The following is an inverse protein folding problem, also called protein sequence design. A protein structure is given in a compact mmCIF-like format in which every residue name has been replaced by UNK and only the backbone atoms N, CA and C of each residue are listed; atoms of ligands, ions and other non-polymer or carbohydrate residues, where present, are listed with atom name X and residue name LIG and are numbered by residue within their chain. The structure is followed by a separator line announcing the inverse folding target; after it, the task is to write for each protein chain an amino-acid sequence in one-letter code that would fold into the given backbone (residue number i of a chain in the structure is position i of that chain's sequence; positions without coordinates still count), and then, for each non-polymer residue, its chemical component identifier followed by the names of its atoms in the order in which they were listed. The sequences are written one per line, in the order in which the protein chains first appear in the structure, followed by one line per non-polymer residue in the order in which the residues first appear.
data_IF_830538237350
#
_entry.id   IF_830538237350
#
_cell.length_a   1.000
_cell.length_b   1.000
_cell.length_c   1.000
_cell.angle_alpha   90.00
_cell.angle_beta   90.00
_cell.angle_gamma   90.00
#
_symmetry.space_group_name_H-M   'P 1'
#
loop_
_entity.id
_entity.type
_entity.pdbx_description
1 polymer ?
#
# COMPACT_ATOMS: atom_id res chain seq x y z
N UNK A 1 8.77 -14.60 -13.76
CA UNK A 1 9.76 -14.82 -14.80
C UNK A 1 9.79 -16.22 -14.86
N UNK A 2 11.04 -16.23 -13.38
CA UNK A 2 11.32 -17.44 -12.98
C UNK A 2 10.62 -19.02 -12.92
N UNK A 3 9.74 -17.98 -11.60
CA UNK A 3 8.29 -19.11 -11.64
C UNK A 3 7.89 -20.06 -12.85
N UNK A 4 7.99 -19.28 -14.29
CA UNK A 4 7.32 -19.53 -15.68
C UNK A 4 8.64 -20.96 -16.23
N UNK A 5 9.54 -20.09 -15.94
CA UNK A 5 10.14 -21.44 -16.88
C UNK A 5 10.58 -22.98 -15.72
N UNK A 6 10.24 -22.76 -14.01
CA UNK A 6 10.14 -23.53 -13.09
C UNK A 6 9.40 -24.50 -13.43
N UNK A 7 7.79 -24.20 -13.87
CA UNK A 7 6.15 -24.39 -14.17
C UNK A 7 6.74 -25.30 -15.14
N UNK A 8 7.37 -24.84 -16.59
CA UNK A 8 7.33 -25.74 -17.78
C UNK A 8 8.35 -26.73 -17.43
N UNK A 9 9.34 -26.27 -16.65
CA UNK A 9 10.24 -27.47 -16.89
C UNK A 9 9.36 -28.70 -15.93
N UNK A 10 9.05 -28.11 -14.32
CA UNK A 10 8.29 -29.10 -14.04
C UNK A 10 7.25 -30.22 -14.78
N UNK A 11 6.37 -28.99 -15.50
CA UNK A 11 5.32 -29.85 -16.18
C UNK A 11 5.40 -31.21 -16.90
N UNK A 12 6.37 -31.28 -17.30
CA UNK A 12 6.58 -32.60 -18.38
C UNK A 12 7.19 -34.07 -17.55
N UNK A 13 7.81 -34.01 -16.53
CA UNK A 13 8.06 -34.51 -15.10
C UNK A 13 7.18 -35.66 -15.10
N UNK A 14 7.28 -36.90 -15.44
CA UNK A 14 6.48 -38.08 -15.55
C UNK A 14 5.64 -38.38 -17.28
N UNK A 15 5.84 -37.43 -17.99
CA UNK A 15 4.77 -38.03 -19.08
C UNK A 15 3.63 -37.12 -19.37
N UNK A 16 2.43 -36.92 -20.20
CA UNK A 16 1.69 -36.82 -20.22
C UNK A 16 0.33 -37.71 -20.10
N UNK A 17 -0.95 -37.17 -19.43
CA UNK A 17 -2.46 -38.01 -18.85
C UNK A 17 -1.73 -38.41 -17.85
N UNK A 18 -2.89 -39.87 -17.41
CA UNK A 18 -3.16 -40.43 -16.07
C UNK A 18 -1.83 -41.22 -15.74
N UNK A 19 -0.06 -40.96 -16.24
CA UNK A 19 1.07 -41.56 -15.79
C UNK A 19 1.66 -40.17 -15.20
N UNK A 20 1.55 -38.61 -15.48
CA UNK A 20 2.10 -37.33 -14.87
C UNK A 20 2.50 -37.74 -13.55
N UNK A 21 3.55 -37.69 -13.14
CA UNK A 21 3.59 -37.71 -11.91
C UNK A 21 3.35 -36.25 -10.81
N UNK A 22 3.02 -36.90 -9.40
CA UNK A 22 2.65 -36.29 -8.95
C UNK A 22 3.47 -34.83 -8.62
N UNK A 23 4.96 -34.83 -8.49
CA UNK A 23 6.27 -34.26 -8.40
C UNK A 23 5.85 -33.15 -9.37
N UNK A 24 5.29 -33.20 -10.12
CA UNK A 24 5.22 -32.37 -11.65
C UNK A 24 4.58 -30.71 -11.08
N UNK A 25 3.93 -30.76 -9.85
CA UNK A 25 3.05 -29.58 -9.16
C UNK A 25 3.90 -29.37 -7.71
N UNK A 26 4.58 -30.76 -7.33
CA UNK A 26 4.95 -30.10 -5.75
C UNK A 26 6.64 -29.44 -5.94
N UNK A 27 7.74 -30.02 -6.87
CA UNK A 27 8.77 -29.18 -7.36
C UNK A 27 8.75 -27.80 -7.35
N UNK A 28 7.64 -27.26 -7.86
CA UNK A 28 7.78 -25.57 -8.02
C UNK A 28 7.50 -24.93 -6.60
N UNK A 29 6.70 -25.71 -5.97
CA UNK A 29 5.91 -25.11 -4.34
C UNK A 29 6.94 -25.46 -3.30
N UNK A 30 7.66 -26.20 -3.24
CA UNK A 30 9.14 -27.09 -2.70
C UNK A 30 10.26 -25.71 -2.64
N UNK A 31 10.42 -25.73 -4.45
CA UNK A 31 11.44 -24.58 -4.23
C UNK A 31 10.95 -23.35 -3.58
N UNK A 32 9.76 -22.47 -4.33
CA UNK A 32 9.28 -21.53 -3.34
C UNK A 32 9.24 -21.41 -1.86
N UNK A 33 9.33 -22.73 -1.22
CA UNK A 33 9.80 -22.92 0.41
C UNK A 33 10.87 -22.54 0.51
N UNK A 34 11.89 -22.67 -0.35
CA UNK A 34 13.69 -22.65 0.50
C UNK A 34 13.67 -21.07 0.48
N UNK A 35 13.38 -19.73 -0.11
CA UNK A 35 13.61 -18.45 0.54
C UNK A 35 12.48 -18.49 1.37
N UNK A 36 11.19 -18.91 1.36
CA UNK A 36 10.44 -18.46 2.59
C UNK A 36 11.33 -19.14 3.75
N UNK A 37 11.57 -19.89 4.02
CA UNK A 37 12.65 -20.77 5.15
C UNK A 37 13.90 -20.00 5.32
N UNK A 38 15.29 -19.79 4.42
CA UNK A 38 16.16 -18.98 4.56
C UNK A 38 15.51 -17.73 5.25
N UNK A 39 14.34 -16.64 4.65
CA UNK A 39 13.91 -15.05 5.46
C UNK A 39 13.22 -15.77 6.75
N UNK A 40 12.79 -16.73 7.22
CA UNK A 40 12.72 -17.62 8.72
C UNK A 40 13.19 -17.97 9.24
N UNK A 41 14.46 -17.91 9.23
CA UNK A 41 16.01 -18.53 9.60
C UNK A 41 16.35 -17.07 9.97
N UNK A 42 16.50 -16.23 8.99
CA UNK A 42 17.17 -14.65 8.60
C UNK A 42 16.30 -13.55 10.09
N UNK A 43 14.80 -13.85 10.06
CA UNK A 43 14.14 -13.48 10.92
C UNK A 43 14.98 -12.94 12.75
N UNK A 44 15.61 -14.37 12.71
CA UNK A 44 16.35 -14.38 14.20
C UNK A 44 17.39 -13.60 14.55
N UNK A 45 18.48 -13.13 13.32
CA UNK A 45 19.14 -12.17 12.78
C UNK A 45 19.07 -10.61 12.98
N UNK A 46 17.69 -10.42 12.42
CA UNK A 46 17.06 -8.92 12.01
C UNK A 46 16.89 -8.11 13.50
N UNK A 47 17.38 -7.03 13.82
CA UNK A 47 17.18 -5.91 14.51
C UNK A 47 15.86 -5.75 14.99
N UNK A 48 15.32 -5.47 16.11
CA UNK A 48 13.59 -5.61 15.75
C UNK A 48 12.95 -3.92 15.07
N UNK A 49 12.44 -3.59 15.07
CA UNK A 49 11.65 -2.05 14.75
C UNK A 49 12.26 -0.61 15.62
N UNK A 50 12.68 -0.08 15.26
CA UNK A 50 12.63 1.32 15.96
C UNK A 50 11.65 1.90 16.69
N UNK A 51 10.60 1.58 15.45
CA UNK A 51 9.35 1.83 15.85
C UNK A 51 8.50 1.21 17.06
N UNK A 52 8.39 -0.27 16.59
CA UNK A 52 8.17 -0.67 18.12
C UNK A 52 8.78 -0.81 19.35
N UNK A 53 10.46 -0.64 19.25
CA UNK A 53 11.09 -0.46 20.32
C UNK A 53 10.49 0.64 21.11
N UNK A 54 10.13 1.96 20.37
CA UNK A 54 9.67 3.21 20.92
C UNK A 54 7.94 2.77 21.22
N UNK A 55 7.17 2.11 20.95
CA UNK A 55 5.70 1.72 21.30
C UNK A 55 5.85 1.24 22.49
N UNK A 56 7.36 0.14 22.94
CA UNK A 56 7.47 -0.27 24.20
C UNK A 56 7.99 -0.10 25.42
N UNK A 57 8.66 1.73 25.33
CA UNK A 57 9.24 2.38 25.90
C UNK A 57 10.75 1.89 25.83
N UNK A 58 11.42 1.80 25.01
CA UNK A 58 12.61 0.98 25.01
C UNK A 58 13.38 2.00 24.25
N UNK A 59 13.50 3.49 24.69
CA UNK A 59 14.03 4.31 24.21
C UNK A 59 15.59 4.23 23.52
N UNK A 60 16.39 3.72 24.11
CA UNK A 60 18.02 3.73 24.06
C UNK A 60 17.88 2.55 23.49
N UNK A 61 17.58 1.71 23.08
CA UNK A 61 17.22 0.34 21.80
C UNK A 61 16.81 1.08 20.94
N UNK A 62 15.93 1.43 20.41
CA UNK A 62 15.37 1.99 19.71
C UNK A 62 16.69 3.26 18.68
N UNK A 63 17.21 3.93 18.95
CA UNK A 63 18.01 4.79 18.96
C UNK A 63 19.24 4.41 18.50
N UNK A 64 19.99 3.55 19.26
CA UNK A 64 20.68 2.88 18.67
C UNK A 64 20.36 1.52 17.34
N UNK A 65 19.53 1.41 17.40
CA UNK A 65 18.86 0.73 16.34
C UNK A 65 18.55 1.66 15.03
N UNK A 66 18.49 3.15 15.30
CA UNK A 66 18.36 4.06 14.42
C UNK A 66 19.68 4.54 13.86
N UNK A 67 20.73 4.22 14.53
CA UNK A 67 22.24 4.61 14.36
C UNK A 67 22.71 3.50 13.42
N UNK A 68 22.52 2.45 13.76
CA UNK A 68 22.63 1.13 12.85
C UNK A 68 22.39 1.03 11.63
N UNK A 69 21.25 1.75 11.50
CA UNK A 69 20.15 1.76 9.97
C UNK A 69 20.74 2.67 9.46
N UNK A 70 21.19 3.70 9.95
CA UNK A 70 21.38 5.30 9.24
C UNK A 70 22.95 5.12 9.27
N UNK A 71 24.02 4.33 9.40
CA UNK A 71 25.62 4.22 9.85
C UNK A 71 25.78 5.97 10.54
N UNK A 72 25.09 6.34 11.45
CA UNK A 72 25.63 7.54 12.02
C UNK A 72 25.68 7.38 13.11
N UNK A 73 26.53 7.86 13.99
CA UNK A 73 26.52 7.73 15.57
C UNK A 73 25.28 8.79 16.02
N UNK A 74 25.04 7.68 17.34
CA UNK A 74 23.56 7.70 17.99
C UNK A 74 23.15 9.76 18.74
N UNK A 75 24.40 10.33 18.49
CA UNK A 75 24.16 11.62 18.89
C UNK A 75 23.73 12.54 17.53
N UNK A 76 23.48 12.19 16.44
CA UNK A 76 23.58 13.07 15.41
C UNK A 76 22.37 13.70 15.17
N UNK A 77 22.54 15.40 15.04
CA UNK A 77 20.96 15.83 14.72
C UNK A 77 19.96 15.26 13.95
N UNK A 78 20.41 14.12 13.18
CA UNK A 78 19.28 13.93 12.14
C UNK A 78 18.92 12.79 12.43
N UNK A 79 19.31 11.95 13.51
CA UNK A 79 18.56 10.45 14.10
C UNK A 79 17.90 10.71 15.52
N UNK A 80 18.43 11.71 15.81
CA UNK A 80 17.90 12.72 17.08
C UNK A 80 16.47 13.01 16.62
N UNK A 81 16.45 14.03 15.40
CA UNK A 81 15.24 14.15 14.62
C UNK A 81 14.45 13.36 14.64
N UNK A 82 14.77 12.46 13.57
CA UNK A 82 13.94 11.12 13.32
C UNK A 82 13.50 10.46 14.62
N UNK A 83 14.00 10.39 15.22
CA UNK A 83 13.40 9.49 16.62
C UNK A 83 12.26 10.28 17.65
N UNK A 84 12.55 11.97 17.36
CA UNK A 84 11.80 12.35 17.84
C UNK A 84 9.85 12.57 16.98
N UNK A 85 10.41 12.19 15.58
CA UNK A 85 9.09 11.83 14.97
C UNK A 85 8.32 11.04 15.09
N UNK A 86 9.50 9.73 15.08
CA UNK A 86 9.14 8.21 15.47
C UNK A 86 7.89 8.51 16.89
N UNK A 87 8.51 9.16 17.87
CA UNK A 87 8.56 9.38 19.21
C UNK A 87 6.75 10.33 18.93
N UNK A 88 7.27 11.35 18.61
CA UNK A 88 5.59 11.70 18.17
C UNK A 88 4.51 11.19 17.77
N UNK A 89 4.78 10.72 16.64
CA UNK A 89 3.62 9.51 15.84
C UNK A 89 2.66 8.74 17.05
N UNK A 90 4.15 7.59 17.39
CA UNK A 90 3.70 6.53 19.06
C UNK A 90 2.55 7.65 19.96
N UNK A 91 2.89 8.92 20.66
CA UNK A 91 2.48 9.38 21.56
C UNK A 91 0.80 10.06 20.57
N UNK A 92 1.05 10.13 19.66
CA UNK A 92 -0.36 10.58 18.59
C UNK A 92 -0.99 9.41 18.18
N UNK A 93 -0.82 8.30 18.35
CA UNK A 93 -1.69 6.81 18.25
C UNK A 93 -2.16 6.52 19.67
N UNK A 94 -1.33 6.89 20.55
CA UNK A 94 -1.60 6.55 21.77
C UNK A 94 -2.76 7.55 22.15
N UNK A 95 -2.61 8.80 22.01
CA UNK A 95 -3.83 9.80 22.35
C UNK A 95 -5.02 9.51 21.54
N UNK A 96 -4.75 9.31 20.36
CA UNK A 96 -5.89 8.78 19.54
C UNK A 96 -6.67 7.78 20.23
N UNK A 97 -5.84 6.68 20.54
CA UNK A 97 -6.58 5.65 20.93
C UNK A 97 -7.40 5.96 22.10
N UNK A 98 -6.78 6.36 23.01
CA UNK A 98 -7.34 7.43 24.16
C UNK A 98 -8.51 7.97 24.42
N UNK A 99 -8.56 8.73 23.33
CA UNK A 99 -9.61 9.63 22.80
C UNK A 99 -10.99 8.69 22.14
N UNK A 100 -10.70 7.57 21.52
CA UNK A 100 -11.59 6.69 21.04
C UNK A 100 -12.25 5.79 21.89
N UNK A 101 -11.02 5.54 22.95
CA UNK A 101 -11.86 4.52 24.42
C UNK A 101 -11.45 4.81 25.02
N UNK A 102 -12.41 5.84 25.85
CA UNK A 102 -11.74 6.39 27.24
C UNK A 102 -11.58 5.13 28.18
N UNK A 103 -12.81 4.27 28.59
CA UNK A 103 -12.91 2.85 29.11
C UNK A 103 -11.97 2.12 29.13
N UNK A 104 -11.21 1.50 28.15
CA UNK A 104 -9.79 0.73 27.74
C UNK A 104 -8.91 1.57 28.11
N UNK A 105 -8.48 2.81 28.23
CA UNK A 105 -7.00 3.34 28.54
C UNK A 105 -7.48 3.45 30.03
N UNK A 106 -8.26 3.21 30.55
CA UNK A 106 -8.27 3.43 32.41
C UNK A 106 -8.20 2.30 32.48
N UNK A 107 -8.48 0.64 31.92
CA UNK A 107 -7.49 -0.37 32.16
C UNK A 107 -6.20 -0.31 31.92
N UNK A 108 -5.51 0.22 32.58
CA UNK A 108 -3.52 -0.08 32.13
C UNK A 108 -3.53 -0.93 31.86
N UNK A 109 -4.04 -1.87 32.15
CA UNK A 109 -3.44 -3.61 31.64
C UNK A 109 -4.21 -4.64 30.85
N UNK A 110 -5.11 -4.42 30.24
CA UNK A 110 -4.76 -5.35 29.14
C UNK A 110 -4.43 -5.73 27.66
N UNK A 111 -4.52 -7.12 27.58
CA UNK A 111 -3.28 -7.47 26.70
C UNK A 111 -3.20 -6.55 24.83
N UNK A 112 -2.35 -6.83 24.65
CA UNK A 112 -2.01 -6.48 23.12
C UNK A 112 -3.36 -6.46 22.28
N UNK A 113 -3.33 -7.63 22.47
CA UNK A 113 -4.76 -7.93 21.12
C UNK A 113 -5.77 -7.67 21.36
N UNK A 114 -6.53 -7.19 22.74
CA UNK A 114 -7.61 -6.55 22.82
C UNK A 114 -7.77 -5.33 22.31
N UNK A 115 -6.28 -4.17 22.49
CA UNK A 115 -6.11 -3.11 22.16
C UNK A 115 -6.04 -3.45 20.90
N UNK A 116 -5.22 -4.03 19.86
CA UNK A 116 -4.85 -4.49 18.54
C UNK A 116 -6.62 -4.71 17.83
N UNK A 117 -7.48 -5.67 18.79
CA UNK A 117 -9.23 -6.21 17.78
C UNK A 117 -9.39 -4.34 18.16
N UNK A 118 -9.67 -4.17 19.14
CA UNK A 118 -10.52 -2.55 19.34
C UNK A 118 -10.08 -1.45 18.06
N UNK A 119 -9.09 -1.29 18.22
CA UNK A 119 -8.23 -0.44 16.98
C UNK A 119 -9.01 -1.03 15.56
N UNK A 120 -8.92 -2.57 15.42
CA UNK A 120 -9.30 -3.15 13.92
C UNK A 120 -11.33 -3.15 13.95
N UNK A 121 -11.63 -2.65 14.95
CA UNK A 121 -12.90 -2.45 14.93
C UNK A 121 -13.68 -0.94 14.96
N UNK A 122 -12.48 -0.42 15.02
CA UNK A 122 -13.18 1.36 14.72
C UNK A 122 -12.58 1.35 13.62
N UNK A 123 -12.10 0.86 12.76
CA UNK A 123 -11.70 1.12 11.65
C UNK A 123 -13.17 0.84 10.49
N UNK A 124 -13.97 0.02 11.11
CA UNK A 124 -15.23 -0.69 10.59
C UNK A 124 -16.77 0.01 11.00
N UNK A 125 -16.01 0.73 12.44
CA UNK A 125 -17.06 1.53 13.18
C UNK A 125 -17.78 2.73 12.66
N UNK A 126 -16.14 3.82 11.84
CA UNK A 126 -16.47 4.85 11.46
C UNK A 126 -16.34 4.59 9.24
N UNK A 127 -17.67 5.25 9.72
CA UNK A 127 -18.27 5.19 7.90
C UNK A 127 -17.46 5.32 6.77
N UNK A 128 -16.37 6.58 6.92
CA UNK A 128 -15.43 6.85 6.14
C UNK A 128 -14.25 5.89 6.04
N UNK A 129 -13.67 5.34 7.19
CA UNK A 129 -12.77 4.61 7.16
C UNK A 129 -13.49 2.76 6.21
N UNK A 130 -14.44 2.41 7.20
CA UNK A 130 -15.27 1.54 5.86
C UNK A 130 -15.02 1.73 4.53
N UNK A 131 -15.42 2.60 4.23
CA UNK A 131 -15.66 2.82 2.45
C UNK A 131 -14.07 2.99 1.72
N UNK A 132 -13.03 3.33 2.94
CA UNK A 132 -11.64 3.26 2.12
C UNK A 132 -11.18 1.81 1.89
N UNK A 133 -11.85 1.06 3.36
CA UNK A 133 -11.08 -0.59 3.64
C UNK A 133 -12.30 -1.03 2.32
N UNK A 134 -13.44 -0.99 2.29
CA UNK A 134 -14.40 -1.37 1.13
C UNK A 134 -13.92 -1.19 -0.59
N UNK A 135 -13.46 0.01 -1.03
CA UNK A 135 -12.70 0.46 -2.09
C UNK A 135 -11.07 -0.42 -1.99
N UNK A 136 -10.23 -0.64 -1.23
CA UNK A 136 -9.42 -1.60 -1.51
C UNK A 136 -9.53 -3.06 -1.74
N UNK A 137 -10.17 -3.83 -0.60
CA UNK A 137 -10.95 -4.95 -1.04
C UNK A 137 -11.12 -5.08 -2.41
N UNK A 138 -12.37 -4.22 -2.70
CA UNK A 138 -13.38 -4.33 -3.79
C UNK A 138 -12.18 -4.45 -5.07
N UNK A 139 -11.29 -3.62 -5.29
CA UNK A 139 -9.82 -3.09 -5.99
C UNK A 139 -9.19 -5.05 -6.26
N UNK A 140 -8.85 -5.70 -5.16
CA UNK A 140 -8.28 -6.27 -4.95
C UNK A 140 -8.61 -7.88 -5.04
N UNK A 141 -10.38 -7.90 -5.27
CA UNK A 141 -11.65 -8.62 -5.29
C UNK A 141 -11.45 -8.60 -7.06
N UNK A 142 -11.65 -7.64 -7.79
CA UNK A 142 -11.68 -7.17 -9.44
C UNK A 142 -10.50 -7.95 -10.04
N UNK A 143 -9.24 -7.01 -9.59
CA UNK A 143 -8.35 -7.68 -9.83
C UNK A 143 -7.68 -9.66 -9.69
N UNK A 144 -8.65 -10.00 -8.86
CA UNK A 144 -8.25 -11.45 -9.09
C UNK A 144 -9.58 -11.91 -9.67
N UNK A 145 -10.75 -11.60 -10.34
CA UNK A 145 -11.99 -11.83 -10.86
C UNK A 145 -11.55 -11.47 -12.45
N UNK A 146 -10.62 -10.80 -12.77
CA UNK A 146 -10.67 -10.62 -13.75
C UNK A 146 -9.41 -11.80 -14.42
N UNK A 147 -9.39 -12.87 -14.10
CA UNK A 147 -8.74 -14.15 -14.29
C UNK A 147 -7.03 -13.88 -14.28
N UNK A 148 -6.34 -13.14 -14.04
CA UNK A 148 -5.17 -13.07 -14.01
C UNK A 148 -4.08 -13.75 -13.53
N UNK A 149 -4.51 -14.85 -12.42
CA UNK A 149 -4.02 -16.15 -12.50
C UNK A 149 -4.31 -17.27 -12.94
N UNK A 150 -5.26 -16.95 -13.85
CA UNK A 150 -5.47 -18.25 -15.05
C UNK A 150 -4.52 -17.68 -16.03
N UNK A 151 -4.64 -16.20 -16.52
CA UNK A 151 -3.40 -15.78 -17.24
C UNK A 151 -1.64 -16.27 -17.07
N UNK A 152 -1.30 -16.15 -15.64
CA UNK A 152 -0.19 -16.95 -15.20
C UNK A 152 -0.27 -18.31 -15.04
N UNK A 153 -1.21 -19.01 -14.89
CA UNK A 153 -1.21 -20.92 -14.82
C UNK A 153 -0.98 -21.02 -16.59
N UNK A 154 -2.16 -20.38 -17.15
CA UNK A 154 -1.79 -20.51 -18.93
C UNK A 154 -0.93 -20.20 -19.99
N UNK A 155 -0.16 -19.31 -18.91
CA UNK A 155 0.85 -18.25 -19.36
C UNK A 155 1.48 -19.21 -20.60
N UNK A 156 2.47 -20.59 -20.19
CA UNK A 156 2.64 -21.21 -20.93
C UNK A 156 2.08 -21.66 -22.23
N UNK A 157 1.06 -21.96 -21.84
CA UNK A 157 -0.01 -22.32 -23.20
C UNK A 157 -0.30 -21.22 -24.25
N UNK A 158 -0.35 -20.15 -23.49
CA UNK A 158 -0.14 -18.85 -24.32
C UNK A 158 1.57 -18.40 -25.26
N UNK A 159 2.61 -18.78 -24.60
CA UNK A 159 3.62 -18.64 -24.93
C UNK A 159 3.41 -19.66 -26.26
N UNK A 160 3.96 -20.87 -25.86
CA UNK A 160 3.47 -21.56 -26.60
C UNK A 160 2.28 -21.67 -27.86
N UNK A 161 0.99 -20.49 -28.22
CA UNK A 161 -0.17 -20.48 -28.66
C UNK A 161 0.81 -18.74 -29.43
N UNK A 162 1.87 -18.05 -28.74
CA UNK A 162 2.49 -17.17 -29.37
C UNK A 162 3.02 -18.23 -30.44
N UNK A 163 3.85 -19.73 -30.60
CA UNK A 163 4.72 -19.94 -31.42
C UNK A 163 3.34 -20.12 -32.34
N UNK A 164 1.58 -19.71 -32.33
CA UNK A 164 0.88 -19.26 -33.53
C UNK A 164 1.33 -18.61 -34.39
N UNK A 165 1.56 -17.10 -34.05
CA UNK A 165 2.20 -16.18 -34.74
C UNK A 165 3.04 -16.54 -35.34
N UNK A 166 4.51 -17.23 -34.66
CA UNK A 166 5.36 -17.72 -35.55
C UNK A 166 5.11 -18.84 -36.68
N UNK A 167 3.62 -19.48 -36.68
CA UNK A 167 3.27 -20.79 -37.66
C UNK A 167 2.46 -19.94 -38.58
N UNK A 168 1.71 -19.56 -38.48
CA UNK A 168 0.77 -18.36 -38.82
C UNK A 168 1.39 -17.63 -39.82
N UNK A 169 2.51 -16.69 -39.25
CA UNK A 169 2.48 -15.32 -39.93
C UNK A 169 3.19 -15.95 -41.33
N UNK A 170 4.24 -17.47 -41.45
CA UNK A 170 5.18 -17.92 -42.54
C UNK A 170 3.87 -17.60 -43.72
N UNK A 171 3.03 -18.71 -43.08
CA UNK A 171 1.97 -19.24 -44.71
C UNK A 171 1.47 -17.80 -44.92
N UNK A 172 0.65 -17.05 -43.87
CA UNK A 172 0.76 -15.74 -44.81
C UNK A 172 1.12 -14.64 -45.68
N UNK A 173 2.28 -14.71 -44.96
CA UNK A 173 3.89 -13.97 -46.02
C UNK A 173 3.83 -14.64 -47.26
N UNK A 174 3.75 -16.23 -47.13
CA UNK A 174 3.83 -16.97 -48.67
C UNK A 174 2.48 -16.72 -49.41
N UNK A 175 1.21 -16.87 -48.59
CA UNK A 175 -0.37 -16.41 -49.55
C UNK A 175 -0.32 -14.72 -49.89
N UNK A 176 -0.01 -13.94 -48.98
CA UNK A 176 -0.49 -12.65 -49.34
C UNK A 176 0.51 -11.53 -49.47
N UNK A 177 1.61 -11.59 -48.97
CA UNK A 177 2.99 -11.04 -49.39
C UNK A 177 2.93 -10.03 -48.41
N UNK A 178 2.86 -8.84 -49.23
CA UNK A 178 2.19 -7.26 -48.14
C UNK A 178 0.84 -6.76 -47.53
N UNK A 179 -0.28 -7.84 -48.17
CA UNK A 179 -0.94 -7.97 -47.50
C UNK A 179 -1.20 -7.88 -45.82
N UNK A 180 -0.59 -9.04 -45.67
CA UNK A 180 -0.35 -9.31 -44.02
C UNK A 180 0.23 -7.72 -43.09
N UNK A 181 0.93 -6.54 -43.74
CA UNK A 181 1.04 -5.92 -42.92
C UNK A 181 -0.16 -4.76 -43.07
N UNK A 182 -0.73 -4.99 -44.40
CA UNK A 182 -2.35 -4.03 -43.31
C UNK A 182 -3.66 -4.78 -42.89
N UNK A 183 -3.25 -6.37 -42.99
CA UNK A 183 -4.38 -7.07 -41.72
C UNK A 183 -3.72 -6.29 -40.23
N UNK A 184 -2.45 -6.33 -39.75
CA UNK A 184 -2.02 -5.74 -39.08
C UNK A 184 -2.20 -4.30 -38.39
N UNK A 185 -1.83 -3.35 -39.35
CA UNK A 185 -2.53 -2.55 -39.37
C UNK A 185 -3.77 -1.80 -38.81
N UNK A 186 -4.57 -2.42 -39.79
CA UNK A 186 -6.36 -2.36 -39.38
C UNK A 186 -6.58 -2.94 -37.82
N UNK A 187 -5.80 -4.23 -37.77
CA UNK A 187 -5.69 -4.69 -36.19
C UNK A 187 -5.35 -3.35 -35.28
N UNK A 188 -3.99 -3.14 -35.33
CA UNK A 188 -3.62 -2.00 -34.40
C UNK A 188 -4.50 -0.34 -34.47
N UNK A 189 -4.98 -0.10 -35.75
CA UNK A 189 -6.22 1.07 -35.77
C UNK A 189 -6.98 0.95 -34.92
N UNK A 190 -7.56 -0.65 -35.21
CA UNK A 190 -9.13 -0.85 -33.99
C UNK A 190 -8.41 -0.64 -32.75
N UNK A 191 -7.50 -1.09 -32.35
CA UNK A 191 -6.38 -0.71 -30.75
C UNK A 191 -7.12 0.64 -30.28
N UNK A 192 -6.02 1.26 -30.97
CA UNK A 192 -5.94 2.77 -30.85
C UNK A 192 -7.37 3.35 -30.97
N UNK A 193 -8.41 2.73 -31.88
CA UNK A 193 -9.95 3.38 -31.70
C UNK A 193 -10.56 3.06 -30.18
N UNK A 194 -10.14 1.70 -29.66
CA UNK A 194 -10.48 1.32 -28.79
C UNK A 194 -10.05 1.85 -27.23
N UNK A 195 -8.62 2.02 -27.61
CA UNK A 195 -8.01 2.29 -26.54
C UNK A 195 -8.87 4.22 -26.22
N UNK A 196 -9.06 4.99 -27.46
CA UNK A 196 -9.67 6.38 -27.19
C UNK A 196 -11.19 6.24 -26.91
N UNK A 197 -11.64 5.33 -26.93
CA UNK A 197 -13.18 5.42 -26.37
C UNK A 197 -13.64 4.69 -25.49
N UNK A 198 -13.28 3.54 -24.81
CA UNK A 198 -12.75 2.73 -23.57
C UNK A 198 -12.37 3.30 -22.66
N UNK A 199 -11.25 3.49 -22.80
CA UNK A 199 -10.37 3.42 -21.64
C UNK A 199 -10.43 4.96 -21.06
N UNK A 200 -10.84 5.70 -20.41
CA UNK A 200 -11.23 6.83 -20.17
C UNK A 200 -9.77 6.83 -19.28
N UNK A 201 -9.34 8.04 -19.87
CA UNK A 201 -8.28 8.38 -19.69
C UNK A 201 -8.36 8.89 -18.29
N UNK A 202 -7.25 8.30 -17.10
CA UNK A 202 -6.49 9.12 -16.30
C UNK A 202 -6.56 9.99 -15.96
N UNK A 203 -6.39 11.43 -16.86
CA UNK A 203 -6.12 12.64 -17.01
C UNK A 203 -6.86 13.60 -15.56
N UNK A 204 -5.97 13.92 -14.66
CA UNK A 204 -6.03 14.99 -13.94
C UNK A 204 -6.70 14.95 -12.48
N UNK A 205 -6.65 13.57 -11.95
CA UNK A 205 -6.91 13.21 -10.56
C UNK A 205 -5.40 12.69 -9.74
N UNK A 206 -5.05 13.54 -9.39
CA UNK A 206 -3.55 13.62 -8.86
C UNK A 206 -4.39 12.82 -7.14
N UNK A 207 -3.59 11.97 -6.68
CA UNK A 207 -3.99 11.49 -5.46
C UNK A 207 -4.11 11.84 -4.22
N UNK A 208 -4.22 12.57 -3.86
CA UNK A 208 -4.09 13.81 -3.07
C UNK A 208 -5.30 14.69 -3.21
N UNK A 209 -6.40 14.77 -3.92
CA UNK A 209 -7.39 15.39 -4.52
C UNK A 209 -8.32 14.53 -3.96
N UNK A 210 -8.10 12.87 -4.18
CA UNK A 210 -9.05 12.17 -3.35
C UNK A 210 -9.87 12.45 -1.88
N UNK A 211 -8.63 12.94 -1.46
CA UNK A 211 -8.88 13.60 0.55
C UNK A 211 -10.09 14.54 0.51
N UNK A 212 -10.73 15.60 -0.70
CA UNK A 212 -11.32 16.35 -0.64
C UNK A 212 -12.81 15.77 -0.64
N UNK A 213 -13.14 15.15 -1.68
CA UNK A 213 -14.09 14.02 -1.80
C UNK A 213 -15.13 13.22 -1.02
N UNK A 214 -13.98 13.12 0.28
CA UNK A 214 -14.36 12.56 1.62
C UNK A 214 -14.82 13.26 2.52
N UNK A 215 -14.97 14.61 2.25
CA UNK A 215 -15.26 15.47 3.44
C UNK A 215 -15.14 15.09 5.14
N UNK A 216 -14.55 14.35 5.21
CA UNK A 216 -13.88 13.67 6.38
C UNK A 216 -13.33 15.15 7.82
N UNK A 217 -14.12 15.38 8.83
CA UNK A 217 -13.75 16.66 9.69
C UNK A 217 -12.63 15.73 10.91
N UNK A 218 -12.18 14.17 10.28
CA UNK A 218 -11.18 13.56 11.02
C UNK A 218 -9.78 14.32 10.87
N UNK A 219 -9.25 14.65 9.70
CA UNK A 219 -7.99 15.08 9.11
C UNK A 219 -7.78 16.22 10.40
N UNK A 220 -8.63 17.39 10.50
CA UNK A 220 -8.47 18.34 11.06
C UNK A 220 -7.66 18.70 13.16
N UNK A 221 -8.91 17.15 13.47
CA UNK A 221 -8.78 17.40 14.83
C UNK A 221 -7.24 16.03 15.34
N UNK A 222 -6.99 15.42 14.11
CA UNK A 222 -6.11 14.79 14.02
C UNK A 222 -4.63 15.17 13.57
N UNK A 223 -4.90 16.26 12.45
CA UNK A 223 -3.75 17.38 12.65
C UNK A 223 -3.52 17.77 13.85
N UNK A 224 -4.28 18.52 14.73
CA UNK A 224 -4.13 19.13 15.98
C UNK A 224 -3.45 18.27 17.00
N UNK A 225 -3.99 17.01 17.24
CA UNK A 225 -3.45 15.99 18.30
C UNK A 225 -1.85 15.40 17.69
N UNK A 226 -1.47 15.74 16.35
CA UNK A 226 -0.06 15.56 16.05
C UNK A 226 0.39 16.41 16.46
N UNK A 227 0.25 17.96 16.11
CA UNK A 227 0.42 18.85 16.40
C UNK A 227 1.20 19.20 17.39
N UNK A 228 0.25 18.60 18.50
CA UNK A 228 0.68 18.58 20.16
C UNK A 228 1.91 17.19 20.70
N UNK A 229 1.54 16.69 19.86
CA UNK A 229 2.24 15.41 19.59
C UNK A 229 3.92 15.71 19.92
N UNK A 230 3.76 16.11 18.40
CA UNK A 230 5.17 16.81 17.80
C UNK A 230 5.80 17.67 19.02
N UNK A 231 5.36 18.64 19.97
CA UNK A 231 6.03 19.99 20.93
C UNK A 231 6.20 19.13 21.75
N UNK A 232 5.40 18.02 22.37
CA UNK A 232 5.90 17.50 23.59
C UNK A 232 7.12 16.59 23.50
N UNK A 233 7.45 16.24 22.25
CA UNK A 233 8.76 15.52 21.77
C UNK A 233 10.16 16.52 21.60
N UNK A 234 9.51 18.13 21.79
CA UNK A 234 10.64 18.67 21.76
C UNK A 234 11.05 19.24 19.71
N UNK A 235 9.68 18.92 19.25
CA UNK A 235 9.92 19.29 17.73
C UNK A 235 9.04 20.59 17.41
N UNK A 236 10.15 21.69 16.88
CA UNK A 236 9.19 22.74 16.54
C UNK A 236 8.40 22.43 14.95
N UNK A 237 6.96 23.04 14.90
CA UNK A 237 6.18 22.64 14.37
C UNK A 237 6.92 23.11 12.45
N UNK A 238 6.84 22.42 11.20
CA UNK A 238 7.19 23.19 10.15
C UNK A 238 6.15 24.25 10.19
N UNK A 239 7.25 25.54 9.21
CA UNK A 239 6.96 27.10 9.47
C UNK A 239 5.21 27.27 8.19
N UNK A 240 4.54 26.12 7.71
CA UNK A 240 4.21 26.33 6.85
C UNK A 240 2.08 25.97 7.56
N UNK A 241 2.25 25.20 8.55
CA UNK A 241 1.09 24.65 8.57
C UNK A 241 0.18 25.33 10.07
N UNK A 242 1.14 25.80 10.40
CA UNK A 242 0.52 26.65 11.86
C UNK A 242 -0.14 28.65 11.47
N UNK A 243 0.94 29.17 10.75
CA UNK A 243 0.92 30.50 10.35
C UNK A 243 -0.41 30.82 9.52
N UNK A 244 -0.86 29.50 7.97
CA UNK A 244 -2.26 29.51 7.35
C UNK A 244 -3.47 29.25 8.00
N UNK A 245 -2.94 28.53 9.34
CA UNK A 245 -4.47 27.92 10.38
C UNK A 245 -5.06 29.55 11.08
N UNK A 246 -3.48 30.00 11.46
CA UNK A 246 -4.29 30.82 12.62
C UNK A 246 -4.28 31.99 11.63
N UNK A 247 -4.00 31.98 10.17
CA UNK A 247 -4.63 33.19 9.22
C UNK A 247 -6.04 33.19 9.24
N UNK A 248 -6.38 31.84 8.88
CA UNK A 248 -7.87 31.26 8.65
C UNK A 248 -8.91 31.63 9.72
N UNK A 249 -8.26 30.90 11.47
CA UNK A 249 -9.06 31.15 12.50
C UNK A 249 -9.80 32.85 12.48
N UNK A 250 -8.01 33.78 12.26
CA UNK A 250 -8.42 35.32 12.53
C UNK A 250 -9.19 35.82 11.70
N UNK A 251 -9.67 35.41 10.14
CA UNK A 251 -10.39 35.48 9.53
C UNK A 251 -11.81 34.91 9.79
N UNK A 252 -12.15 33.89 10.18
CA UNK A 252 -13.69 33.29 10.80
C UNK A 252 -14.50 34.12 11.69
N UNK A 253 -12.95 34.24 12.51
CA UNK A 253 -13.31 35.44 14.00
C UNK A 253 -13.78 36.58 13.43
N UNK A 254 -13.43 37.18 12.64
CA UNK A 254 -13.62 38.50 12.44
C UNK A 254 -14.64 38.54 11.21
N UNK A 255 -15.09 37.58 10.69
CA UNK A 255 -16.30 37.32 9.86
C UNK A 255 -17.50 37.50 11.15
N UNK A 256 -17.55 36.38 12.07
CA UNK A 256 -18.55 36.55 13.06
C UNK A 256 -18.53 37.13 13.92
N UNK A 257 -17.91 38.08 13.95
CA UNK A 257 -17.87 39.32 14.55
C UNK A 257 -18.89 40.41 13.72
N UNK A 258 -18.45 40.34 12.61
CA UNK A 258 -19.00 41.88 11.97
C UNK A 258 -20.55 40.81 11.33
N UNK A 259 -20.83 39.90 11.40
CA UNK A 259 -22.39 39.71 11.35
C UNK A 259 -22.88 39.71 12.04
N UNK A 260 -22.69 39.99 13.31
CA UNK A 260 -23.32 40.19 15.00
C UNK A 260 -23.77 41.35 15.08
N UNK A 261 -22.81 42.41 14.36
CA UNK A 261 -22.93 43.75 14.39
C UNK A 261 -23.86 44.68 13.36
N UNK A 262 -23.94 43.62 12.49
CA UNK A 262 -25.26 44.20 11.10
C UNK A 262 -26.45 43.37 11.90
N UNK A 263 -27.22 43.09 13.14
CA UNK A 263 -28.20 42.27 13.16
C UNK A 263 -28.50 43.00 14.63
N UNK A 264 -28.07 44.16 15.03
CA UNK A 264 -28.08 45.05 16.06
C UNK A 264 -28.57 46.23 15.49
#
# INVERSE_FOLDING_TARGET
MLSFWIGYGSNNIGGHGESQSNLAWQLPSIIQGIPAACLALGIWWLPFSPRWLVKQGRDEKALQTLAYLRKLPVDDALIQAEYKEIKAECLFEERAFAKAFPTLHARETQSVWVREFAQYWNIVRTWDNFKRVATAWLVMFFQQWSGIDAIIYYASNVFVNNFAVAFFVPPMFEAWEWGTYIFFAVFLAGGIVWVYFCLPETKGATLEEMDRVFKSHSGEADAIMLAEARRDVGLNPEPETVNDKVALDNGRTSQSQKSHIEEV
#
